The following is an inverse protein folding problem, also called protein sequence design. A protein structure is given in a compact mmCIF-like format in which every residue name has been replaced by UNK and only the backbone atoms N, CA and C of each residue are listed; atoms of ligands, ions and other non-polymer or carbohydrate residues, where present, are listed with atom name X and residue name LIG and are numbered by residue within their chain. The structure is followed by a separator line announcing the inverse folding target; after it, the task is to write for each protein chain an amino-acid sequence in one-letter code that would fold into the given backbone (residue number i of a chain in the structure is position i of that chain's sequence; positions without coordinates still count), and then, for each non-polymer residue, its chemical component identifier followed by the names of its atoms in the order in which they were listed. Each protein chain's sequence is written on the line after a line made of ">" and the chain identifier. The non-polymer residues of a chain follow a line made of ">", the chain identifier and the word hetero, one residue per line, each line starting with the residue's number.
data_IF_358022355764
#
_entry.id   IF_358022355764
#
_cell.length_a   1.000
_cell.length_b   1.000
_cell.length_c   1.000
_cell.angle_alpha   90.00
_cell.angle_beta   90.00
_cell.angle_gamma   90.00
#
_symmetry.space_group_name_H-M   'P 1'
#
loop_
_entity.id
_entity.type
_entity.pdbx_description
1 polymer ?
#
# COMPACT_ATOMS: atom_id res chain seq x y z
N UNK A 1 -16.04 27.00 1.96
CA UNK A 1 -17.32 26.16 2.31
C UNK A 1 -16.87 24.70 2.14
N UNK A 2 -16.87 24.00 3.41
CA UNK A 2 -16.63 23.19 3.45
C UNK A 2 -17.12 21.35 2.77
N UNK A 3 -16.26 21.38 1.87
CA UNK A 3 -16.09 20.23 1.13
C UNK A 3 -16.89 18.94 1.83
N UNK A 4 -18.02 18.52 1.66
CA UNK A 4 -18.27 17.27 2.27
C UNK A 4 -17.87 16.47 1.49
N UNK A 5 -16.72 16.01 1.50
CA UNK A 5 -15.90 14.71 1.41
C UNK A 5 -16.67 13.84 2.69
N UNK A 6 -17.15 12.51 2.16
CA UNK A 6 -17.77 11.81 3.01
C UNK A 6 -17.26 10.86 3.66
N UNK A 7 -17.41 9.99 4.63
CA UNK A 7 -16.62 9.09 5.25
C UNK A 7 -15.32 9.06 4.84
N UNK A 8 -14.24 9.44 5.24
CA UNK A 8 -12.88 8.98 4.93
C UNK A 8 -12.65 7.07 4.68
N UNK A 9 -11.74 6.54 3.68
CA UNK A 9 -11.52 5.17 3.72
C UNK A 9 -10.65 4.91 4.87
N UNK A 10 -9.44 5.73 5.05
CA UNK A 10 -8.77 5.26 6.31
C UNK A 10 -8.73 6.86 6.96
N UNK A 11 -9.38 6.91 8.53
CA UNK A 11 -9.26 8.13 9.29
C UNK A 11 -8.28 7.52 10.41
N UNK A 12 -6.67 7.92 10.46
CA UNK A 12 -6.18 8.39 11.77
C UNK A 12 -6.76 9.35 13.19
N UNK A 13 -6.34 9.12 13.77
CA UNK A 13 -7.01 10.21 15.29
C UNK A 13 -5.84 10.05 16.17
N UNK A 14 -5.06 10.84 16.05
CA UNK A 14 -3.47 11.26 17.34
C UNK A 14 -3.28 9.64 17.56
N UNK A 15 -2.70 8.96 16.33
CA UNK A 15 -2.39 7.88 16.46
C UNK A 15 -0.41 8.03 17.25
N UNK A 16 -0.32 7.50 18.23
CA UNK A 16 1.25 7.55 18.38
C UNK A 16 1.85 5.69 18.79
N UNK A 17 2.48 5.60 18.33
CA UNK A 17 3.33 4.00 17.65
C UNK A 17 4.45 4.30 18.70
N UNK A 18 5.07 3.69 19.90
CA UNK A 18 5.82 3.72 20.69
C UNK A 18 6.45 2.49 20.96
N UNK A 19 8.10 2.46 20.64
CA UNK A 19 8.55 1.18 20.59
C UNK A 19 9.44 1.35 21.78
N UNK A 20 9.87 0.28 22.86
CA UNK A 20 10.76 0.17 23.95
C UNK A 20 12.14 -0.45 23.33
N UNK A 21 13.34 0.25 23.22
CA UNK A 21 14.79 0.29 22.82
C UNK A 21 15.39 -0.25 23.93
N UNK A 22 15.94 -0.72 24.64
CA UNK A 22 16.59 -0.92 25.95
C UNK A 22 15.59 -0.23 26.95
N UNK A 23 16.66 0.77 27.26
CA UNK A 23 15.92 1.80 28.41
C UNK A 23 15.52 3.15 27.53
N UNK A 24 15.41 2.91 26.75
CA UNK A 24 14.86 3.95 25.97
C UNK A 24 13.27 4.08 24.79
N UNK A 25 12.65 5.12 24.83
CA UNK A 25 11.27 5.12 24.18
C UNK A 25 11.18 5.86 22.73
N UNK A 26 11.33 5.07 21.66
CA UNK A 26 11.17 5.68 20.52
C UNK A 26 9.95 5.51 20.04
N UNK A 27 9.38 7.17 19.59
CA UNK A 27 8.29 7.53 19.40
C UNK A 27 7.99 7.69 17.26
N UNK A 28 8.14 5.81 16.67
CA UNK A 28 7.94 6.23 15.80
C UNK A 28 6.53 6.84 14.80
N UNK A 29 5.45 7.27 15.49
CA UNK A 29 4.68 7.75 15.64
C UNK A 29 4.16 9.16 16.78
N UNK A 30 4.04 10.13 16.32
CA UNK A 30 4.23 10.96 17.70
C UNK A 30 2.62 11.79 17.42
N UNK A 31 1.51 11.77 17.39
CA UNK A 31 0.06 12.24 17.15
C UNK A 31 -0.07 12.80 15.73
N UNK A 32 0.36 11.34 15.32
CA UNK A 32 -0.35 11.36 13.77
C UNK A 32 -2.30 11.61 13.58
N UNK A 33 -2.58 12.86 12.89
CA UNK A 33 -4.09 12.88 12.67
C UNK A 33 -4.17 12.72 10.89
N UNK A 34 -5.03 11.80 10.42
CA UNK A 34 -4.24 11.61 9.06
C UNK A 34 -5.69 11.23 8.34
N UNK A 35 -6.62 11.63 7.69
CA UNK A 35 -7.88 11.07 6.96
C UNK A 35 -7.55 11.26 5.17
N UNK A 36 -7.82 9.98 4.68
CA UNK A 36 -7.49 9.46 3.02
C UNK A 36 -9.11 8.98 2.68
N UNK A 37 -9.33 9.49 1.60
CA UNK A 37 -11.02 9.13 0.91
C UNK A 37 -10.76 8.28 -0.55
N UNK A 38 -11.43 7.81 -0.58
CA UNK A 38 -11.65 6.68 -1.51
C UNK A 38 -11.65 7.18 -2.95
N UNK A 39 -10.47 6.81 -3.80
CA UNK A 39 -10.23 7.34 -4.84
C UNK A 39 -8.90 8.49 -4.98
N UNK A 40 -8.06 8.82 -3.79
CA UNK A 40 -6.94 9.55 -3.68
C UNK A 40 -5.66 8.63 -3.80
N UNK A 41 -5.13 9.20 -4.71
CA UNK A 41 -3.58 9.16 -5.12
C UNK A 41 -2.78 9.88 -4.03
N UNK A 42 -2.10 9.42 -3.19
CA UNK A 42 -1.09 9.97 -1.85
C UNK A 42 0.18 9.39 -2.19
N UNK A 43 1.24 10.31 -1.74
CA UNK A 43 1.91 9.94 -1.62
C UNK A 43 2.66 10.05 0.18
N UNK A 44 3.10 9.57 0.80
CA UNK A 44 3.63 9.34 1.99
C UNK A 44 5.26 8.97 2.13
N UNK A 45 5.77 10.50 2.29
CA UNK A 45 6.90 10.89 1.75
C UNK A 45 7.76 11.08 3.25
N UNK A 46 9.24 10.83 3.26
CA UNK A 46 10.07 11.29 4.30
C UNK A 46 11.50 10.52 4.47
N UNK A 47 12.46 11.11 5.12
CA UNK A 47 14.21 10.76 5.04
C UNK A 47 13.90 9.21 6.04
N UNK A 48 14.76 8.16 5.57
CA UNK A 48 15.11 6.86 6.60
C UNK A 48 15.12 7.40 7.91
N UNK A 49 14.02 6.81 9.05
CA UNK A 49 13.68 6.56 10.18
C UNK A 49 13.37 7.46 10.45
N UNK A 50 12.29 8.23 9.38
CA UNK A 50 11.31 9.37 10.09
C UNK A 50 9.71 8.63 10.74
N UNK A 51 9.45 7.57 10.61
CA UNK A 51 8.38 7.01 10.92
C UNK A 51 7.74 6.40 9.47
N UNK A 52 7.50 6.35 8.47
CA UNK A 52 7.03 5.95 7.13
C UNK A 52 6.60 4.70 7.22
N UNK A 53 7.71 3.16 7.67
CA UNK A 53 7.20 2.44 7.50
C UNK A 53 6.57 1.77 9.09
N UNK A 54 6.76 2.44 9.82
CA UNK A 54 6.05 2.40 11.12
C UNK A 54 4.43 2.83 10.67
N UNK A 55 4.03 4.01 10.00
CA UNK A 55 2.41 4.33 9.49
C UNK A 55 2.55 3.39 8.94
N UNK A 56 3.47 3.08 7.26
CA UNK A 56 2.36 2.22 6.67
C UNK A 56 1.98 0.77 7.51
N UNK A 57 2.75 0.30 8.22
CA UNK A 57 2.52 -0.88 9.04
C UNK A 57 0.89 -0.98 9.47
N UNK A 58 0.62 0.26 10.58
CA UNK A 58 -0.41 1.07 10.87
C UNK A 58 -1.35 0.43 9.76
N UNK A 59 -1.35 1.50 8.48
CA UNK A 59 -2.66 1.72 8.10
C UNK A 59 -2.76 0.27 7.24
N UNK A 60 -1.33 -0.63 7.17
CA UNK A 60 -1.61 -1.95 6.49
C UNK A 60 -2.57 -2.72 7.14
N UNK A 61 -2.60 -2.33 8.57
CA UNK A 61 -3.54 -3.17 9.33
C UNK A 61 -2.56 -4.45 10.10
N UNK A 62 -1.27 -4.29 9.81
CA UNK A 62 0.35 -5.22 10.34
C UNK A 62 0.94 -4.97 11.40
N UNK A 63 0.45 -3.65 11.76
CA UNK A 63 1.07 -3.27 13.47
C UNK A 63 -0.73 -2.93 13.75
N UNK A 64 -0.77 -2.24 15.42
CA UNK A 64 -1.59 -1.75 15.97
C UNK A 64 -0.45 -0.32 16.47
N UNK A 65 -1.44 0.69 16.74
CA UNK A 65 -1.02 2.35 17.28
C UNK A 65 -0.69 1.57 18.70
N UNK A 66 -0.01 2.11 19.70
CA UNK A 66 0.65 2.14 20.88
C UNK A 66 -1.28 3.15 21.66
N UNK A 67 -1.65 3.98 21.13
CA UNK A 67 -2.61 5.07 21.72
C UNK A 67 -2.85 5.58 20.33
N UNK A 68 -4.00 6.46 20.34
CA UNK A 68 -5.20 6.97 19.00
C UNK A 68 -6.15 5.57 18.78
N UNK A 69 -6.87 6.25 17.50
CA UNK A 69 -8.07 5.87 17.18
C UNK A 69 -7.71 5.34 15.85
N UNK A 70 -7.42 4.09 15.17
CA UNK A 70 -7.80 4.24 13.81
C UNK A 70 -8.93 3.37 13.14
N UNK A 71 -9.36 3.64 12.09
CA UNK A 71 -10.67 3.34 11.38
C UNK A 71 -10.11 2.96 9.84
N UNK A 72 -10.63 2.02 9.29
CA UNK A 72 -10.71 1.48 8.33
C UNK A 72 -11.54 1.30 7.20
N UNK A 73 -12.39 2.08 6.23
CA UNK A 73 -13.98 1.41 6.04
C UNK A 73 -14.84 2.02 7.59
N UNK A 74 -14.57 2.10 8.31
CA UNK A 74 -15.34 2.56 8.94
C UNK A 74 -15.51 1.98 10.40
N UNK A 75 -14.62 0.60 9.93
CA UNK A 75 -14.37 0.09 11.45
C UNK A 75 -13.00 0.49 12.31
N UNK A 76 -13.42 -0.23 13.54
CA UNK A 76 -11.87 0.39 14.20
C UNK A 76 -11.02 -0.62 14.44
N UNK A 77 -9.73 -0.49 13.71
CA UNK A 77 -8.73 -1.29 13.69
C UNK A 77 -7.76 -1.33 14.89
N UNK A 78 -7.86 -0.77 15.40
CA UNK A 78 -7.31 -0.41 16.69
C UNK A 78 -7.42 -1.48 17.90
N UNK A 79 -8.69 -1.73 17.85
CA UNK A 79 -9.44 -2.60 18.78
C UNK A 79 -9.68 -4.58 18.38
N UNK A 80 -9.01 -4.47 16.96
CA UNK A 80 -8.80 -5.51 16.46
C UNK A 80 -8.22 -7.05 16.68
N UNK A 81 -8.66 -8.38 17.30
CA UNK A 81 -7.67 -9.26 17.25
C UNK A 81 -6.59 -9.64 16.53
N UNK A 82 -5.64 -10.22 16.30
CA UNK A 82 -4.60 -10.81 15.05
C UNK A 82 -6.07 -11.66 13.99
N UNK A 83 -6.63 -12.33 13.93
CA UNK A 83 -7.35 -13.00 13.30
C UNK A 83 -8.46 -11.81 12.25
N UNK A 84 -8.95 -10.66 13.03
CA UNK A 84 -9.54 -10.14 12.86
C UNK A 84 -8.59 -8.91 11.72
N UNK A 85 -7.64 -8.53 12.03
CA UNK A 85 -7.11 -7.93 11.70
C UNK A 85 -6.61 -8.65 10.07
N UNK A 86 -5.74 -9.58 10.35
CA UNK A 86 -5.91 -10.76 8.82
C UNK A 86 -6.96 -10.70 8.03
N UNK A 87 -8.26 -10.50 8.65
CA UNK A 87 -9.37 -10.65 7.68
C UNK A 87 -9.53 -9.23 7.01
N UNK A 88 -9.77 -7.69 8.04
CA UNK A 88 -9.70 -7.00 7.45
C UNK A 88 -8.57 -6.41 6.10
N UNK A 89 -7.00 -6.93 6.75
CA UNK A 89 -5.99 -6.49 5.46
C UNK A 89 -6.24 -7.65 4.29
N UNK A 90 -6.73 -8.63 4.20
CA UNK A 90 -6.85 -9.37 3.06
C UNK A 90 -8.59 -9.08 2.23
N UNK A 91 -8.86 -8.74 2.95
CA UNK A 91 -10.39 -7.90 2.06
C UNK A 91 -9.73 -6.52 1.45
N UNK A 92 -9.39 -5.98 2.74
CA UNK A 92 -9.48 -4.32 1.66
C UNK A 92 -8.21 -3.54 1.30
N UNK A 93 -7.03 -4.27 1.75
CA UNK A 93 -5.70 -3.82 1.45
C UNK A 93 -4.86 -4.86 0.17
N UNK A 94 -4.54 -4.12 -0.78
CA UNK A 94 -3.58 -4.76 -1.48
C UNK A 94 -2.21 -4.20 -1.70
N UNK A 95 -1.03 -5.50 -1.18
CA UNK A 95 0.43 -4.73 -0.87
C UNK A 95 0.89 -4.79 -1.95
N UNK A 96 1.93 -3.76 -2.67
CA UNK A 96 2.80 -3.95 -3.24
C UNK A 96 4.35 -3.54 -3.09
N UNK A 97 5.44 -4.57 -2.72
CA UNK A 97 6.69 -4.16 -2.01
C UNK A 97 7.68 -3.82 -3.43
N UNK A 98 8.65 -3.06 -2.79
CA UNK A 98 9.75 -3.26 -3.22
C UNK A 98 10.79 -4.21 -4.07
N UNK A 99 10.51 -5.14 -2.90
CA UNK A 99 11.23 -6.66 -3.47
C UNK A 99 10.37 -8.04 -3.53
N UNK A 100 8.87 -7.15 -4.29
CA UNK A 100 8.11 -8.14 -4.90
C UNK A 100 7.62 -8.84 -3.77
N UNK A 101 8.11 -9.83 -3.17
CA UNK A 101 8.30 -10.92 -1.91
C UNK A 101 6.78 -11.98 -2.31
N UNK A 102 7.47 -12.24 -3.53
CA UNK A 102 7.25 -13.36 -4.57
C UNK A 102 7.64 -14.49 -3.75
N UNK A 103 6.57 -15.88 -3.42
CA UNK A 103 7.34 -17.12 -3.16
C UNK A 103 8.09 -17.32 -4.03
N UNK A 104 9.68 -18.08 -4.11
CA UNK A 104 10.01 -18.64 -5.02
C UNK A 104 9.92 -20.04 -5.45
N UNK A 105 8.82 -20.87 -4.57
CA UNK A 105 8.79 -22.42 -4.77
C UNK A 105 7.63 -22.41 -5.78
N UNK A 106 6.53 -21.10 -5.42
CA UNK A 106 5.04 -20.84 -6.22
C UNK A 106 5.61 -20.76 -7.90
N UNK A 107 4.58 -21.38 -8.33
CA UNK A 107 4.35 -20.43 -9.71
C UNK A 107 3.66 -18.96 -9.70
N UNK A 108 4.00 -18.09 -10.90
CA UNK A 108 3.22 -16.89 -10.67
C UNK A 108 1.85 -17.15 -10.40
N UNK A 109 0.94 -17.87 -11.35
CA UNK A 109 -0.45 -18.07 -10.90
C UNK A 109 -0.92 -18.91 -9.36
N UNK A 110 -0.05 -19.32 -8.60
CA UNK A 110 -0.04 -19.41 -7.28
C UNK A 110 0.37 -18.51 -6.55
N UNK A 111 1.11 -17.45 -7.10
CA UNK A 111 1.69 -16.38 -6.19
C UNK A 111 0.54 -15.41 -6.36
N UNK A 112 -0.20 -14.97 -7.36
CA UNK A 112 -0.85 -14.69 -7.35
C UNK A 112 -2.57 -15.01 -6.59
N UNK A 113 -2.83 -16.32 -6.63
CA UNK A 113 -3.82 -17.11 -6.03
C UNK A 113 -3.94 -16.91 -4.55
N UNK A 114 -2.56 -16.64 -4.07
CA UNK A 114 -2.47 -16.58 -2.65
C UNK A 114 -3.09 -15.49 -1.73
N UNK A 115 -3.77 -14.33 -1.93
CA UNK A 115 -4.84 -13.74 -1.01
C UNK A 115 -5.76 -14.30 -1.31
N UNK A 116 -6.41 -15.07 -2.16
CA UNK A 116 -7.48 -15.58 -2.54
C UNK A 116 -8.14 -17.05 -1.68
N UNK A 117 -6.67 -17.24 -1.22
CA UNK A 117 -7.32 -18.68 -0.61
C UNK A 117 -7.94 -18.16 1.04
N UNK A 118 -7.77 -16.98 1.45
CA UNK A 118 -8.26 -17.08 2.59
C UNK A 118 -9.76 -16.36 2.30
N UNK A 119 -10.13 -16.33 1.22
CA UNK A 119 -11.51 -15.84 0.36
C UNK A 119 -12.30 -17.16 0.43
N UNK A 120 -13.79 -17.41 0.70
CA UNK A 120 -14.85 -18.33 0.18
C UNK A 120 -14.73 -18.92 -0.67
N UNK A 121 -13.74 -18.36 -1.82
CA UNK A 121 -13.92 -18.36 -3.19
C UNK A 121 -13.58 -20.19 -3.37
N UNK A 122 -14.80 -20.58 -4.65
CA UNK A 122 -13.94 -21.85 -4.85
C UNK A 122 -12.94 -22.18 -5.77
N UNK A 123 -12.35 -23.65 -5.68
CA UNK A 123 -10.87 -23.27 -6.29
C UNK A 123 -11.39 -22.94 -8.05
N UNK A 124 -11.89 -23.05 -8.97
CA UNK A 124 -11.92 -22.45 -10.16
C UNK A 124 -12.41 -21.21 -10.36
N UNK A 125 -12.89 -20.31 -9.61
CA UNK A 125 -12.86 -18.93 -8.96
C UNK A 125 -11.83 -18.21 -8.75
N UNK A 126 -10.83 -18.55 -7.61
CA UNK A 126 -10.02 -17.89 -7.56
C UNK A 126 -8.88 -17.74 -8.52
N UNK A 127 -8.78 -19.08 -9.40
CA UNK A 127 -8.04 -19.55 -10.40
C UNK A 127 -8.33 -18.25 -11.81
N UNK A 128 -9.50 -17.80 -11.83
CA UNK A 128 -10.13 -17.35 -12.96
C UNK A 128 -9.97 -15.56 -12.88
N UNK A 129 -9.60 -15.30 -11.65
CA UNK A 129 -9.45 -13.86 -10.72
C UNK A 129 -8.07 -13.80 -10.87
N UNK A 130 -7.29 -15.26 -10.67
CA UNK A 130 -6.01 -14.57 -10.94
C UNK A 130 -4.88 -14.55 -11.90
N UNK A 131 -6.03 -15.10 -12.56
CA UNK A 131 -5.36 -15.32 -14.51
C UNK A 131 -5.83 -13.61 -14.70
N UNK A 132 -7.03 -13.41 -14.52
CA UNK A 132 -7.86 -11.99 -15.18
C UNK A 132 -6.80 -10.74 -14.62
N UNK A 133 -6.44 -10.68 -13.39
CA UNK A 133 -5.46 -10.27 -12.50
C UNK A 133 -4.09 -10.27 -13.19
N UNK A 134 -3.62 -11.26 -13.88
CA UNK A 134 -2.42 -11.52 -14.74
C UNK A 134 -2.26 -10.28 -16.06
N UNK A 135 -3.88 -10.52 -16.56
CA UNK A 135 -4.32 -10.16 -17.68
C UNK A 135 -4.32 -8.91 -17.70
N UNK A 136 -4.36 -8.11 -16.45
CA UNK A 136 -4.56 -6.41 -16.48
C UNK A 136 -3.20 -5.66 -16.67
N UNK A 137 -2.51 -6.95 -16.20
CA UNK A 137 -0.63 -6.25 -15.61
C UNK A 137 -0.20 -6.60 -16.94
N UNK A 138 -0.49 -7.41 -18.37
CA UNK A 138 0.14 -7.93 -19.41
C UNK A 138 1.25 -8.96 -18.93
N UNK A 139 0.47 -9.40 -17.81
CA UNK A 139 1.82 -11.09 -18.00
C UNK A 139 1.55 -12.10 -17.76
N UNK A 140 -0.01 -12.22 -18.56
CA UNK A 140 -1.24 -14.15 -18.29
C UNK A 140 -0.06 -15.21 -19.00
N UNK A 141 0.16 -14.93 -20.07
CA UNK A 141 0.97 -15.83 -20.85
C UNK A 141 2.78 -16.79 -19.96
N UNK A 142 2.90 -15.94 -19.06
CA UNK A 142 3.35 -16.79 -17.76
C UNK A 142 3.32 -16.97 -16.65
N UNK A 143 1.89 -17.80 -16.90
CA UNK A 143 1.10 -18.19 -15.24
C UNK A 143 1.88 -19.11 -14.81
N UNK A 144 2.69 -20.10 -15.72
CA UNK A 144 3.28 -21.47 -15.59
C UNK A 144 4.76 -21.05 -14.84
N UNK A 145 5.05 -19.67 -15.22
CA UNK A 145 6.70 -19.69 -15.05
C UNK A 145 6.62 -19.66 -13.35
N UNK A 146 8.32 -19.77 -12.49
CA UNK A 146 8.43 -19.05 -11.44
C UNK A 146 9.11 -18.31 -11.57
N UNK A 147 8.88 -17.45 -10.15
CA UNK A 147 9.96 -15.84 -9.91
C UNK A 147 11.01 -15.95 -11.15
N UNK A 148 11.74 -16.62 -10.30
CA UNK A 148 13.57 -16.53 -11.04
C UNK A 148 13.22 -16.76 -12.24
N UNK A 149 12.24 -17.05 -13.24
CA UNK A 149 12.40 -16.98 -14.82
C UNK A 149 12.14 -15.52 -15.06
N UNK A 150 11.57 -14.47 -14.06
CA UNK A 150 10.97 -13.45 -14.51
C UNK A 150 11.84 -12.45 -14.45
N UNK A 151 12.18 -11.36 -15.29
CA UNK A 151 12.97 -10.25 -14.84
C UNK A 151 12.16 -9.47 -13.99
N UNK A 152 13.04 -8.55 -13.14
CA UNK A 152 12.24 -7.31 -11.94
C UNK A 152 11.43 -6.93 -12.21
N UNK A 153 11.26 -6.10 -13.48
CA UNK A 153 9.56 -5.43 -13.68
C UNK A 153 8.77 -6.32 -14.10
N UNK A 154 9.07 -7.55 -14.85
CA UNK A 154 7.95 -8.56 -14.95
C UNK A 154 7.37 -9.31 -13.37
N UNK A 155 8.22 -9.60 -12.49
CA UNK A 155 8.41 -9.84 -11.06
C UNK A 155 6.98 -8.86 -10.28
N UNK A 156 7.35 -7.49 -10.53
CA UNK A 156 6.76 -6.34 -10.20
C UNK A 156 5.21 -6.18 -10.82
N UNK A 157 5.47 -6.81 -11.81
CA UNK A 157 4.02 -6.89 -12.31
C UNK A 157 3.03 -8.06 -11.72
N UNK A 158 4.00 -8.89 -11.69
CA UNK A 158 2.78 -9.90 -10.79
C UNK A 158 2.61 -9.88 -9.36
N UNK A 159 3.48 -8.81 -8.74
CA UNK A 159 3.51 -7.88 -7.29
C UNK A 159 1.96 -7.67 -7.31
N UNK A 160 1.89 -6.60 -8.34
CA UNK A 160 0.87 -6.23 -8.26
C UNK A 160 -0.66 -6.97 -8.92
N UNK A 161 -0.27 -7.72 -9.60
CA UNK A 161 -1.48 -8.82 -10.05
C UNK A 161 -2.06 -9.40 -8.79
N UNK A 162 -1.18 -9.86 -7.64
CA UNK A 162 -1.44 -10.24 -6.34
C UNK A 162 -2.36 -9.41 -5.47
N UNK A 163 -1.67 -8.15 -5.55
CA UNK A 163 -2.05 -6.81 -5.15
C UNK A 163 -3.87 -6.76 -5.28
N UNK A 164 -4.07 -6.85 -6.72
CA UNK A 164 -5.11 -6.55 -7.35
C UNK A 164 -6.58 -8.00 -7.18
N UNK A 165 -5.66 -8.76 -7.11
CA UNK A 165 -6.96 -10.43 -7.17
C UNK A 165 -7.62 -10.39 -6.01
N UNK A 166 -7.64 -9.69 -4.78
CA UNK A 166 -8.69 -9.44 -3.92
C UNK A 166 -9.48 -8.56 -4.06
N UNK A 167 -9.78 -7.78 -5.00
CA UNK A 167 -10.25 -6.13 -5.55
C UNK A 167 -10.25 -5.48 -4.65
N UNK A 168 -9.35 -5.18 -3.44
CA UNK A 168 -9.11 -4.61 -2.25
C UNK A 168 -9.47 -2.99 -3.05
N UNK A 169 -9.92 -2.24 -1.35
CA UNK A 169 -10.26 -0.77 -1.62
C UNK A 169 -9.07 -0.10 -1.53
N UNK A 170 -7.95 -0.58 -0.96
CA UNK A 170 -6.47 0.39 -1.33
C UNK A 170 -5.33 -0.43 -1.30
N UNK A 171 -5.03 0.28 -2.17
CA UNK A 171 -3.51 -0.31 -2.60
C UNK A 171 -2.27 0.71 -1.98
N UNK A 172 -1.78 -0.58 -0.96
CA UNK A 172 -0.06 0.07 -0.47
C UNK A 172 0.84 -0.37 -0.98
N UNK A 173 1.53 0.77 -1.59
CA UNK A 173 2.75 0.73 -2.46
C UNK A 173 4.10 0.94 -1.63
N UNK A 174 5.20 0.47 -1.06
CA UNK A 174 6.45 0.96 -0.38
C UNK A 174 7.22 0.47 -1.19
N UNK A 175 7.58 1.71 -1.83
CA UNK A 175 8.90 2.14 -2.64
C UNK A 175 8.83 0.80 -4.33
N UNK A 176 7.71 1.44 -4.72
CA UNK A 176 7.11 0.51 -5.81
C UNK A 176 8.69 -0.17 -7.00
N UNK A 177 9.16 1.48 -6.90
CA UNK A 177 9.73 1.33 -7.98
C UNK A 177 11.51 0.95 -7.89
N UNK A 178 11.58 1.16 -6.00
CA UNK A 178 12.83 1.35 -5.72
C UNK A 178 14.00 -0.36 -6.02
N UNK A 179 13.38 -1.11 -6.95
CA UNK A 179 14.27 -2.13 -7.51
C UNK A 179 14.32 -1.94 -8.86
N UNK A 180 13.90 -1.72 -9.92
CA UNK A 180 13.96 -1.07 -11.10
C UNK A 180 14.70 -0.20 -11.17
N UNK A 181 14.64 -0.51 -13.11
CA UNK A 181 15.41 0.12 -13.71
C UNK A 181 14.70 1.71 -14.60
N UNK A 182 14.78 2.93 -14.98
CA UNK A 182 14.09 4.13 -14.75
C UNK A 182 12.77 3.93 -15.38
N UNK A 183 13.17 3.26 -16.54
CA UNK A 183 11.96 2.81 -17.58
C UNK A 183 10.88 1.89 -16.82
N UNK A 184 11.54 0.72 -16.50
CA UNK A 184 10.29 -0.23 -16.02
C UNK A 184 9.86 0.53 -14.66
N UNK A 185 10.18 1.31 -14.04
CA UNK A 185 10.02 2.12 -12.98
C UNK A 185 8.81 2.79 -13.25
N UNK A 186 9.31 4.26 -14.32
CA UNK A 186 7.82 4.33 -15.40
C UNK A 186 6.73 4.00 -15.81
N UNK A 187 6.70 2.71 -16.21
CA UNK A 187 6.06 1.70 -16.65
C UNK A 187 4.51 1.30 -15.36
N UNK A 188 6.12 1.14 -14.16
CA UNK A 188 5.18 0.54 -12.81
C UNK A 188 4.00 2.10 -12.46
N UNK A 189 4.84 2.57 -12.43
CA UNK A 189 3.76 4.54 -12.19
C UNK A 189 2.97 4.59 -12.73
N UNK A 190 3.24 4.72 -14.27
CA UNK A 190 2.10 4.83 -14.97
C UNK A 190 1.16 3.83 -15.34
N UNK A 191 0.97 2.73 -14.85
CA UNK A 191 0.43 2.02 -14.10
C UNK A 191 -0.62 2.06 -13.17
N UNK A 192 -0.18 2.36 -11.68
CA UNK A 192 -0.60 3.03 -10.75
C UNK A 192 -1.39 3.99 -10.83
N UNK A 193 -1.12 4.98 -11.36
CA UNK A 193 -2.00 6.38 -11.89
C UNK A 193 -3.36 5.68 -13.00
N UNK A 194 -3.10 4.54 -13.94
CA UNK A 194 -4.63 4.03 -14.16
C UNK A 194 -5.29 3.50 -13.31
N UNK A 195 -4.80 2.97 -12.38
CA UNK A 195 -5.85 2.04 -11.32
C UNK A 195 -6.74 3.35 -10.76
N UNK A 196 -5.64 4.44 -10.23
CA UNK A 196 -6.09 5.61 -10.00
C UNK A 196 -7.29 6.32 -10.68
N UNK A 197 -6.73 6.61 -11.39
CA UNK A 197 -8.10 6.85 -12.78
C UNK A 197 -9.25 6.32 -12.65
N UNK A 198 -9.18 4.80 -12.91
CA UNK A 198 -10.45 3.90 -12.58
C UNK A 198 -10.62 3.54 -11.31
N UNK A 199 -10.52 4.99 -10.09
CA UNK A 199 -11.20 4.65 -8.85
C UNK A 199 -10.74 4.21 -8.02
N UNK A 200 -9.72 3.46 -8.02
CA UNK A 200 -8.79 3.07 -6.84
C UNK A 200 -8.15 3.67 -5.76
N UNK A 201 -8.26 3.61 -4.61
CA UNK A 201 -7.39 4.13 -3.74
C UNK A 201 -5.77 3.99 -3.42
N UNK A 202 -5.04 5.04 -3.73
CA UNK A 202 -3.73 4.05 -3.83
C UNK A 202 -2.79 5.47 -2.95
N UNK A 203 -1.95 4.20 -2.16
CA UNK A 203 -0.69 5.14 -1.15
C UNK A 203 -0.07 4.96 -1.30
N UNK A 204 1.01 5.56 -1.95
CA UNK A 204 2.56 5.19 -2.36
C UNK A 204 3.46 5.74 -1.16
N UNK A 205 4.44 5.04 -0.38
CA UNK A 205 5.30 5.22 0.28
C UNK A 205 7.17 4.98 -0.41
N UNK A 206 7.66 6.31 -0.54
CA UNK A 206 8.59 6.49 -0.93
C UNK A 206 9.36 7.68 -0.07
N UNK A 207 10.97 7.74 -0.39
CA UNK A 207 11.79 8.88 -0.09
C UNK A 207 12.34 9.44 -1.18
N UNK A 208 11.97 9.29 -2.46
CA UNK A 208 11.85 9.71 -3.52
C UNK A 208 11.39 10.94 -4.08
N UNK A 209 11.31 12.05 -4.17
CA UNK A 209 10.35 13.43 -4.54
C UNK A 209 9.70 13.11 -5.84
N UNK A 210 10.90 12.52 -6.66
CA UNK A 210 10.60 12.39 -7.85
C UNK A 210 8.90 11.70 -7.92
N UNK A 211 8.97 10.32 -7.45
CA UNK A 211 7.66 9.49 -7.25
C UNK A 211 6.63 10.21 -6.46
N UNK A 212 6.90 10.78 -5.32
CA UNK A 212 5.87 11.35 -4.69
C UNK A 212 5.39 12.69 -5.60
N UNK A 213 5.94 13.04 -6.54
CA UNK A 213 5.16 14.31 -8.04
C UNK A 213 4.27 13.50 -8.36
N UNK A 214 4.15 12.06 -8.34
CA UNK A 214 3.06 10.89 -9.19
C UNK A 214 2.18 10.78 -8.96
N UNK A 215 1.82 11.43 -7.69
CA UNK A 215 0.54 11.33 -6.75
C UNK A 215 0.01 13.00 -6.83
N UNK A 216 -1.40 12.50 -6.54
CA UNK A 216 -2.41 14.01 -6.18
C UNK A 216 -2.01 14.68 -4.94
N UNK A 217 -1.47 14.18 -3.73
CA UNK A 217 -1.32 14.52 -2.59
C UNK A 217 -0.32 14.16 -2.03
N UNK A 218 0.02 14.57 -1.44
CA UNK A 218 1.84 14.26 -0.23
C UNK A 218 1.28 14.62 1.35
N UNK A 219 2.05 13.44 1.69
CA UNK A 219 2.50 13.87 3.16
C UNK A 219 3.43 13.50 3.61
N UNK A 220 4.35 14.66 4.19
CA UNK A 220 5.56 14.94 4.38
C UNK A 220 5.52 14.35 6.06
N UNK A 221 6.27 13.03 6.07
CA UNK A 221 6.74 12.54 7.75
C UNK A 221 8.14 13.14 7.96
N UNK A 222 8.12 13.65 9.03
CA UNK A 222 9.43 13.86 10.00
C UNK A 222 9.53 13.51 11.63
N UNK A 223 10.64 13.19 12.01
CA UNK A 223 10.43 12.31 13.39
C UNK A 223 8.86 12.07 14.08
N UNK A 224 8.12 11.17 13.56
CA UNK A 224 6.93 10.30 13.58
C UNK A 224 6.12 11.72 13.54
N UNK A 225 5.80 12.97 13.06
CA UNK A 225 4.89 13.98 13.14
C UNK A 225 4.80 14.43 11.10
N UNK A 226 3.43 14.67 11.06
CA UNK A 226 3.03 15.55 9.62
C UNK A 226 3.60 16.45 10.03
N UNK A 227 4.62 17.23 9.12
CA UNK A 227 5.11 18.39 8.46
C UNK A 227 4.35 19.02 7.67
N UNK A 228 3.76 17.78 6.50
CA UNK A 228 2.82 18.80 5.35
C UNK A 228 2.08 17.49 4.94
N UNK A 229 0.64 18.37 4.78
CA UNK A 229 -0.14 17.73 3.71
C UNK A 229 -1.12 18.56 3.11
N UNK A 230 -0.95 18.26 1.77
CA UNK A 230 -1.59 19.32 0.61
C UNK A 230 -1.32 18.69 -0.53
N UNK A 231 -1.91 19.35 -1.55
CA UNK A 231 -1.32 19.25 -3.04
C UNK A 231 -0.32 19.13 -3.67
N UNK A 232 0.13 18.47 -4.25
CA UNK A 232 1.86 18.40 -5.10
C UNK A 232 2.18 19.55 -5.87
N UNK A 233 1.57 20.12 -6.23
CA UNK A 233 1.85 21.60 -6.75
C UNK A 233 2.10 22.41 -5.54
N UNK A 234 1.72 22.25 -4.55
CA UNK A 234 2.29 23.12 -3.15
C UNK A 234 3.51 22.59 -2.37
N UNK A 235 3.65 21.11 -2.32
CA UNK A 235 4.98 19.87 -2.39
C UNK A 235 5.78 20.85 -3.18
N UNK A 236 5.55 20.89 -4.34
CA UNK A 236 7.01 20.67 -5.21
C UNK A 236 7.46 22.69 -4.95
N UNK A 237 7.16 23.09 -4.72
CA UNK A 237 7.19 24.79 -4.51
C UNK A 237 8.01 24.69 -3.28
N UNK A 238 7.97 23.85 -2.46
CA UNK A 238 8.83 23.53 -0.94
C UNK A 238 10.11 22.43 -0.54
N UNK A 239 10.25 21.94 -2.12
CA UNK A 239 11.26 20.85 -2.26
C UNK A 239 12.32 21.16 -2.68
#
# INVERSE_FOLDING_TARGET
>A
MANSKGTPLIELRDIYKIYQVGDEEVRASDGITLGIHKGEFVAIVGKSGSGKSTLMNIIGALDVPTDGEYYLGGENVGEMTDNQLAEIRNRMIGFIFQQYNLLPKLTILENVELPLLYSKMEKWERRERAMESLDRVGIREKWKNYPNQLSGGQQQRVSIARALAGNPSLILADEPTGALDSKTGREVLDFLRKLNDEGNTIIIITHDNSIAMEAKRVVRIHDGKINFDGDVNDYARII
#
